data_IF_499611224936
#
_entry.id   IF_499611224936
#
_cell.length_a   1.000
_cell.length_b   1.000
_cell.length_c   1.000
_cell.angle_alpha   90.00
_cell.angle_beta   90.00
_cell.angle_gamma   90.00
#
_symmetry.space_group_name_H-M   'P 1'
#
loop_
_entity.id
_entity.type
_entity.pdbx_description
1 polymer ?
#
# COMPACT_ATOMS: atom_id res chain seq x y z
N UNK A 1 11.31 -46.47 -83.33
CA UNK A 1 11.20 -46.87 -82.06
C UNK A 1 10.62 -45.34 -81.32
N UNK A 2 9.83 -45.77 -80.24
CA UNK A 2 9.53 -45.09 -79.32
C UNK A 2 8.39 -43.57 -79.97
N UNK A 3 7.48 -43.20 -78.85
CA UNK A 3 6.33 -42.25 -79.15
C UNK A 3 6.59 -40.93 -78.83
N UNK A 4 5.60 -40.39 -79.35
CA UNK A 4 5.26 -38.53 -79.06
C UNK A 4 4.58 -38.50 -77.38
N UNK A 5 5.76 -37.98 -76.99
CA UNK A 5 4.65 -37.58 -75.23
C UNK A 5 3.86 -36.46 -75.51
N UNK A 6 2.59 -36.99 -74.97
CA UNK A 6 2.21 -36.09 -73.74
C UNK A 6 1.76 -34.28 -74.12
N UNK A 7 0.62 -34.19 -74.58
CA UNK A 7 0.19 -32.48 -74.43
C UNK A 7 -1.60 -33.25 -74.07
N UNK A 8 -1.77 -33.82 -72.90
CA UNK A 8 -3.44 -34.04 -72.98
C UNK A 8 -3.59 -33.84 -71.15
N UNK A 9 -2.88 -32.76 -70.12
CA UNK A 9 -2.61 -32.57 -68.95
C UNK A 9 -3.45 -31.50 -69.01
N UNK A 10 -3.35 -30.25 -69.67
CA UNK A 10 -3.98 -28.98 -69.32
C UNK A 10 -5.36 -28.89 -68.89
N UNK A 11 -6.08 -29.73 -69.74
CA UNK A 11 -7.69 -29.90 -69.79
C UNK A 11 -8.67 -30.03 -68.52
N UNK A 12 -7.65 -30.76 -68.11
CA UNK A 12 -8.29 -31.93 -66.86
C UNK A 12 -7.83 -31.25 -65.45
N UNK A 13 -6.65 -29.81 -65.59
CA UNK A 13 -6.41 -29.33 -64.12
C UNK A 13 -7.50 -28.72 -63.84
N UNK A 14 -8.08 -27.51 -64.69
CA UNK A 14 -9.31 -26.80 -64.27
C UNK A 14 -10.12 -27.03 -63.23
N UNK A 15 -10.54 -28.40 -62.92
CA UNK A 15 -11.35 -28.31 -62.03
C UNK A 15 -10.96 -29.15 -60.85
N UNK A 16 -10.00 -29.44 -61.34
CA UNK A 16 -8.75 -30.00 -59.75
C UNK A 16 -8.38 -28.91 -59.20
N UNK A 17 -8.35 -27.54 -60.07
CA UNK A 17 -7.74 -26.43 -59.02
C UNK A 17 -8.58 -25.61 -58.25
N UNK A 18 -10.24 -25.90 -59.35
CA UNK A 18 -11.19 -25.20 -58.56
C UNK A 18 -11.65 -26.14 -57.27
N UNK A 19 -11.48 -27.46 -57.25
CA UNK A 19 -11.56 -28.10 -55.76
C UNK A 19 -10.23 -27.48 -54.96
N UNK A 20 -9.67 -27.47 -54.91
CA UNK A 20 -8.23 -26.87 -54.08
C UNK A 20 -8.40 -25.42 -53.95
N UNK A 21 -9.09 -24.31 -54.51
CA UNK A 21 -9.45 -23.53 -54.19
C UNK A 21 -10.18 -23.81 -53.42
N UNK A 22 -11.49 -24.12 -53.06
CA UNK A 22 -12.73 -24.47 -52.19
C UNK A 22 -12.06 -25.11 -51.30
N UNK A 23 -11.34 -25.58 -51.10
CA UNK A 23 -10.65 -26.67 -49.81
C UNK A 23 -9.59 -25.72 -49.01
N UNK A 24 -9.11 -24.37 -49.89
CA UNK A 24 -7.78 -23.71 -49.32
C UNK A 24 -9.03 -22.73 -48.62
N UNK A 25 -10.28 -22.45 -49.31
CA UNK A 25 -10.93 -21.32 -48.80
C UNK A 25 -11.59 -21.60 -47.34
N UNK A 26 -11.86 -22.89 -46.99
CA UNK A 26 -12.24 -23.87 -45.87
C UNK A 26 -11.16 -23.71 -44.74
N UNK A 27 -10.20 -24.14 -45.17
CA UNK A 27 -8.84 -23.90 -44.46
C UNK A 27 -8.71 -22.03 -44.11
N UNK A 28 -8.79 -21.45 -44.72
CA UNK A 28 -8.92 -20.23 -44.56
C UNK A 28 -9.65 -19.58 -43.32
N UNK A 29 -10.86 -19.92 -43.57
CA UNK A 29 -11.71 -19.28 -42.86
C UNK A 29 -11.64 -20.26 -41.54
N UNK A 30 -10.90 -21.60 -41.67
CA UNK A 30 -10.71 -22.03 -40.17
C UNK A 30 -9.59 -21.24 -38.95
N UNK A 31 -8.09 -21.18 -40.01
CA UNK A 31 -7.03 -20.27 -39.81
C UNK A 31 -8.19 -18.66 -39.02
N UNK A 32 -8.69 -18.28 -39.72
CA UNK A 32 -9.41 -17.11 -39.14
C UNK A 32 -10.54 -17.04 -37.39
N UNK A 33 -10.95 -18.22 -38.03
CA UNK A 33 -11.34 -18.89 -36.49
C UNK A 33 -10.65 -18.65 -35.00
N UNK A 34 -9.47 -19.76 -35.49
CA UNK A 34 -8.15 -19.77 -34.67
C UNK A 34 -7.87 -18.45 -34.58
N UNK A 35 -7.57 -17.74 -35.19
CA UNK A 35 -7.07 -15.97 -35.53
C UNK A 35 -7.45 -15.73 -33.99
N UNK A 36 -9.32 -15.29 -34.11
CA UNK A 36 -10.34 -15.04 -33.67
C UNK A 36 -10.20 -15.38 -32.20
N UNK A 37 -10.06 -16.81 -31.89
CA UNK A 37 -10.36 -17.26 -30.94
C UNK A 37 -9.09 -16.82 -29.88
N UNK A 38 -7.68 -16.96 -30.60
CA UNK A 38 -6.56 -16.58 -30.00
C UNK A 38 -6.48 -15.12 -29.52
N UNK A 39 -7.27 -13.99 -30.33
CA UNK A 39 -7.01 -12.89 -30.27
C UNK A 39 -7.92 -12.62 -28.95
N UNK A 40 -9.04 -13.23 -28.57
CA UNK A 40 -10.07 -13.95 -27.92
C UNK A 40 -9.15 -14.24 -26.12
N UNK A 41 -8.59 -14.97 -26.23
CA UNK A 41 -7.35 -15.03 -25.04
C UNK A 41 -6.86 -14.20 -24.72
N UNK A 42 -5.97 -13.63 -25.59
CA UNK A 42 -5.11 -12.73 -25.68
C UNK A 42 -5.96 -11.34 -24.69
N UNK A 43 -7.33 -11.01 -25.70
CA UNK A 43 -7.80 -9.80 -23.88
C UNK A 43 -8.59 -10.38 -22.79
N UNK A 44 -8.55 -11.79 -22.61
CA UNK A 44 -8.44 -12.61 -21.32
C UNK A 44 -7.19 -12.21 -20.52
N UNK A 45 -6.12 -12.78 -21.11
CA UNK A 45 -5.15 -12.31 -20.39
C UNK A 45 -5.31 -11.53 -19.69
N UNK A 46 -5.09 -10.17 -20.73
CA UNK A 46 -4.89 -8.75 -20.07
C UNK A 46 -6.06 -8.79 -19.16
N UNK A 47 -7.00 -8.92 -18.88
CA UNK A 47 -8.08 -8.70 -17.87
C UNK A 47 -7.82 -9.35 -17.13
N UNK A 48 -6.95 -10.77 -17.01
CA UNK A 48 -6.61 -11.77 -16.06
C UNK A 48 -5.50 -10.44 -15.42
N UNK A 49 -4.95 -10.24 -15.97
CA UNK A 49 -3.94 -9.18 -15.46
C UNK A 49 -4.29 -8.12 -14.67
N UNK A 50 -5.17 -7.27 -14.87
CA UNK A 50 -6.10 -6.11 -14.29
C UNK A 50 -6.39 -6.68 -12.97
N UNK A 51 -6.64 -7.94 -13.20
CA UNK A 51 -7.71 -8.38 -11.76
C UNK A 51 -6.10 -8.49 -10.58
N UNK A 52 -5.24 -9.55 -11.25
CA UNK A 52 -4.25 -9.73 -10.85
C UNK A 52 -3.34 -8.42 -10.13
N UNK A 53 -3.42 -7.23 -10.92
CA UNK A 53 -2.95 -6.13 -10.40
C UNK A 53 -3.92 -5.41 -9.27
N UNK A 54 -5.50 -5.48 -8.81
CA UNK A 54 -5.88 -5.63 -8.22
C UNK A 54 -6.03 -6.17 -6.63
N UNK A 55 -6.05 -7.32 -7.21
CA UNK A 55 -5.68 -8.19 -6.09
C UNK A 55 -4.00 -7.75 -4.54
N UNK A 56 -3.51 -7.86 -5.96
CA UNK A 56 -2.06 -7.33 -5.61
C UNK A 56 -2.26 -5.48 -4.64
N UNK A 57 -2.94 -4.80 -5.00
CA UNK A 57 -3.09 -3.43 -4.79
C UNK A 57 -3.95 -3.86 -3.53
N UNK A 58 -4.84 -4.68 -3.35
CA UNK A 58 -5.64 -5.24 -2.27
C UNK A 58 -4.96 -5.87 -1.15
N UNK A 59 -3.95 -6.24 -1.21
CA UNK A 59 -3.12 -7.17 -0.47
C UNK A 59 -2.09 -6.41 0.42
N UNK A 60 -1.46 -5.16 -0.41
CA UNK A 60 -0.60 -3.99 -0.34
C UNK A 60 -1.52 -3.41 0.87
N UNK A 61 -2.63 -2.58 0.57
CA UNK A 61 -3.73 -1.90 1.73
C UNK A 61 -3.92 -2.80 2.85
N UNK A 62 -3.55 -4.19 2.76
CA UNK A 62 -3.89 -5.13 4.21
C UNK A 62 -2.68 -5.21 4.79
N UNK A 63 -1.53 -5.57 3.92
CA UNK A 63 -0.16 -5.20 4.72
C UNK A 63 -0.03 -4.09 5.22
N UNK A 64 -0.40 -3.05 5.01
CA UNK A 64 -0.51 -1.57 5.68
C UNK A 64 -1.24 -1.12 6.82
N UNK A 65 -2.62 -1.75 6.76
CA UNK A 65 -3.59 -2.05 7.71
C UNK A 65 -2.71 -2.89 8.93
N UNK A 66 -1.96 -3.83 8.55
CA UNK A 66 -1.42 -5.24 9.72
C UNK A 66 0.01 -4.11 10.06
N UNK A 67 0.89 -3.47 9.34
CA UNK A 67 1.95 -2.98 9.89
C UNK A 67 1.01 -1.87 10.95
N UNK A 68 0.33 -1.01 10.92
CA UNK A 68 -0.32 -0.04 11.58
C UNK A 68 -0.97 -0.42 13.03
N UNK A 69 -1.79 -1.91 12.85
CA UNK A 69 -2.13 -2.63 14.07
C UNK A 69 -0.69 -3.24 14.32
N UNK A 70 0.32 -3.38 14.93
CA UNK A 70 1.75 -4.02 15.04
C UNK A 70 2.08 -2.41 15.76
N UNK A 71 2.05 -1.49 14.85
CA UNK A 71 2.38 -0.38 15.69
C UNK A 71 1.91 -0.37 16.43
N UNK A 72 0.33 -0.50 16.79
CA UNK A 72 -0.24 -0.03 18.01
C UNK A 72 -0.18 -0.81 18.50
N UNK A 73 -0.51 -2.16 18.77
CA UNK A 73 -0.50 -3.19 19.44
C UNK A 73 1.67 -3.43 20.44
N UNK A 74 2.47 -2.61 19.76
CA UNK A 74 3.34 -2.72 20.07
C UNK A 74 3.43 -1.47 21.00
N UNK A 75 2.71 0.00 20.98
CA UNK A 75 3.17 0.68 21.44
C UNK A 75 2.28 0.69 23.34
N UNK A 76 1.07 -0.14 23.07
CA UNK A 76 -0.08 -0.37 24.27
C UNK A 76 1.23 -1.50 25.22
N UNK A 77 1.78 -2.41 24.55
CA UNK A 77 2.70 -3.68 24.81
C UNK A 77 3.95 -2.77 26.16
N UNK A 78 4.20 -1.80 25.21
CA UNK A 78 5.54 -0.93 26.16
C UNK A 78 4.67 0.18 27.25
N UNK A 79 3.93 0.02 26.92
CA UNK A 79 3.53 1.22 27.81
C UNK A 79 2.68 0.41 28.79
N UNK A 80 2.51 -0.77 28.74
CA UNK A 80 1.63 -1.61 29.83
C UNK A 80 2.87 -2.60 30.68
N UNK A 81 4.11 -2.17 29.98
CA UNK A 81 5.24 -2.44 30.87
C UNK A 81 5.44 -1.72 31.56
N UNK A 82 5.68 -0.41 31.07
CA UNK A 82 6.11 0.62 31.93
C UNK A 82 5.39 0.86 33.62
N UNK A 83 3.90 0.84 32.69
CA UNK A 83 2.55 0.83 33.89
C UNK A 83 2.84 -0.35 35.23
N UNK A 84 3.61 -1.64 34.75
CA UNK A 84 4.22 -2.58 35.32
C UNK A 84 5.41 -2.24 36.58
N UNK A 85 6.56 -2.08 35.62
CA UNK A 85 7.25 -1.53 37.03
C UNK A 85 7.10 -0.48 37.63
N UNK A 86 6.03 0.39 37.70
CA UNK A 86 5.89 1.87 38.85
C UNK A 86 5.06 0.44 39.61
N UNK A 87 4.26 -0.61 39.53
CA UNK A 87 3.96 -1.34 40.54
C UNK A 87 5.06 -2.47 41.48
N UNK A 88 5.98 -2.76 41.00
CA UNK A 88 7.31 -3.47 41.64
C UNK A 88 8.34 -2.31 42.37
N UNK A 89 8.12 -0.97 41.78
CA UNK A 89 8.84 -0.41 42.34
C UNK A 89 7.93 0.61 43.60
N UNK A 90 6.90 0.21 43.89
CA UNK A 90 5.89 1.05 44.98
C UNK A 90 6.56 -0.01 46.42
N UNK A 91 7.47 -1.43 46.13
CA UNK A 91 7.55 -2.09 47.16
C UNK A 91 9.05 -1.42 48.04
N UNK A 92 9.64 -0.77 47.20
CA UNK A 92 10.82 0.08 48.01
C UNK A 92 10.95 1.40 47.95
N UNK A 93 9.90 2.14 47.22
CA UNK A 93 9.52 3.63 46.60
C UNK A 93 8.96 3.97 48.13
N UNK A 94 8.69 3.48 49.16
CA UNK A 94 8.03 3.55 50.10
C UNK A 94 8.89 4.46 51.22
N UNK A 95 10.50 3.56 51.35
CA UNK A 95 11.47 3.73 52.01
C UNK A 95 12.54 5.36 50.96
N UNK A 96 12.33 5.01 49.97
CA UNK A 96 12.66 6.31 49.34
C UNK A 96 12.17 7.80 49.18
N UNK A 97 10.89 7.66 49.68
CA UNK A 97 9.91 8.25 49.67
C UNK A 97 9.68 9.02 51.04
N UNK A 98 9.45 8.01 52.17
CA UNK A 98 9.87 8.56 53.43
C UNK A 98 11.23 8.98 53.95
N UNK A 99 12.38 9.06 52.60
CA UNK A 99 13.91 9.59 52.85
C UNK A 99 13.70 11.30 52.00
N UNK A 100 13.05 11.24 50.65
CA UNK A 100 13.05 13.09 50.24
C UNK A 100 12.12 13.20 51.01
N UNK A 101 10.79 13.33 51.60
CA UNK A 101 9.37 13.49 52.64
C UNK A 101 10.17 13.95 53.85
N UNK A 102 11.26 13.11 54.10
CA UNK A 102 12.29 13.64 55.53
C UNK A 102 13.28 15.01 55.36
N UNK A 103 13.73 14.98 53.80
CA UNK A 103 14.73 15.71 53.24
C UNK A 103 13.92 17.40 53.17
N UNK A 104 12.91 16.93 52.60
CA UNK A 104 11.88 18.26 52.93
C UNK A 104 11.74 19.17 53.56
N UNK A 105 11.69 18.75 55.20
CA UNK A 105 11.34 19.13 56.39
C UNK A 105 11.91 19.78 57.14
N UNK A 106 13.33 19.89 56.91
CA UNK A 106 14.52 20.65 58.06
C UNK A 106 14.60 22.44 56.93
N UNK A 107 13.94 23.55 57.77
CA UNK A 107 14.62 24.71 57.34
C UNK A 107 16.05 24.80 57.73
N UNK A 108 17.21 25.24 57.35
CA UNK A 108 18.71 25.91 57.35
C UNK A 108 19.10 24.97 58.61
N UNK A 109 20.35 24.73 58.41
CA UNK A 109 21.88 25.08 58.79
C UNK A 109 22.38 24.55 57.94
N UNK A 110 23.70 25.18 56.91
CA UNK A 110 24.92 25.28 56.85
C UNK A 110 25.55 23.72 56.20
N UNK A 111 26.80 24.34 55.64
CA UNK A 111 27.72 23.33 55.40
C UNK A 111 27.43 22.22 54.31
N UNK A 112 28.20 22.39 52.85
CA UNK A 112 29.83 21.88 52.39
C UNK A 112 29.22 20.94 51.08
N UNK A 113 29.69 20.73 50.42
CA UNK A 113 29.92 20.57 48.74
C UNK A 113 29.97 18.85 49.01
N UNK A 114 29.28 17.59 48.05
CA UNK A 114 30.01 17.12 47.36
C UNK A 114 29.37 16.57 46.01
N UNK A 115 30.05 16.08 44.79
CA UNK A 115 29.93 16.12 43.58
C UNK A 115 29.39 14.43 43.03
N UNK A 116 27.72 14.64 42.71
CA UNK A 116 27.62 13.06 42.39
C UNK A 116 26.14 13.53 41.37
N UNK A 117 26.42 12.36 39.92
CA UNK A 117 25.71 12.89 38.65
C UNK A 117 24.43 13.22 38.38
N UNK A 118 24.33 13.56 37.63
CA UNK A 118 22.68 14.48 37.12
C UNK A 118 22.01 13.19 36.62
N UNK A 119 21.14 12.50 37.65
CA UNK A 119 19.92 11.41 36.97
C UNK A 119 19.58 12.14 35.92
N UNK A 120 19.85 11.84 34.87
CA UNK A 120 18.85 12.12 33.63
C UNK A 120 17.64 11.64 33.87
N UNK A 121 16.49 11.96 34.78
CA UNK A 121 15.16 11.42 34.88
C UNK A 121 15.00 12.26 33.27
N UNK A 122 14.71 11.94 32.43
CA UNK A 122 15.08 11.99 30.59
C UNK A 122 13.14 12.16 30.54
N UNK A 123 12.27 13.00 31.17
CA UNK A 123 10.79 13.21 31.02
C UNK A 123 10.53 12.42 29.35
N UNK A 124 9.40 12.12 29.38
CA UNK A 124 9.48 11.48 28.08
C UNK A 124 8.75 12.80 27.66
N UNK A 125 9.42 12.67 26.51
CA UNK A 125 9.64 13.56 25.18
C UNK A 125 8.57 13.23 24.68
N UNK A 126 7.14 14.27 24.28
CA UNK A 126 6.05 14.56 23.57
C UNK A 126 6.10 14.16 21.83
N UNK A 127 7.33 14.10 21.40
CA UNK A 127 7.55 13.97 19.96
C UNK A 127 6.43 12.93 19.15
N UNK A 128 5.69 13.05 18.50
CA UNK A 128 4.19 12.30 17.61
C UNK A 128 5.37 12.72 16.39
N UNK A 129 5.28 11.55 15.11
CA UNK A 129 5.48 11.81 14.19
C UNK A 129 4.00 11.97 13.49
N UNK A 130 3.48 12.98 12.82
CA UNK A 130 2.30 13.05 11.84
C UNK A 130 3.05 13.19 10.24
N UNK A 131 2.57 12.18 9.49
CA UNK A 131 2.44 12.15 7.90
C UNK A 131 1.90 13.25 6.79
N UNK A 132 2.82 14.09 6.60
CA UNK A 132 2.68 15.09 5.76
C UNK A 132 1.69 15.09 4.38
N UNK A 133 1.95 13.98 3.92
CA UNK A 133 1.41 13.41 2.59
C UNK A 133 0.13 14.10 2.20
N UNK A 134 -0.86 14.11 3.03
CA UNK A 134 -2.43 14.69 2.59
C UNK A 134 -2.31 16.41 2.76
N UNK A 135 -1.46 17.07 3.56
CA UNK A 135 -1.50 18.04 4.10
C UNK A 135 -1.82 19.15 2.33
N UNK A 136 -1.71 18.81 1.07
CA UNK A 136 -1.90 20.10 -0.01
C UNK A 136 -3.39 20.27 -0.28
N UNK A 137 -3.62 18.82 -0.20
CA UNK A 137 -5.21 18.25 -0.78
C UNK A 137 -6.22 19.19 0.23
N UNK A 138 -6.13 18.90 2.31
CA UNK A 138 -6.66 19.08 2.89
C UNK A 138 -6.58 21.16 2.91
N UNK A 139 -5.30 21.83 2.29
CA UNK A 139 -5.30 23.08 2.42
C UNK A 139 -6.24 23.44 0.95
N UNK A 140 -6.31 23.18 0.45
CA UNK A 140 -6.79 23.29 -1.45
C UNK A 140 -8.39 22.75 -0.94
N UNK A 141 -8.42 21.98 -0.61
CA UNK A 141 -10.18 22.15 0.61
C UNK A 141 -10.53 23.20 1.26
N UNK A 142 -9.32 23.36 1.93
CA UNK A 142 -10.04 24.98 3.08
C UNK A 142 -10.02 26.04 2.01
N UNK A 143 -9.27 26.38 1.58
CA UNK A 143 -9.37 27.18 0.74
C UNK A 143 -10.60 27.30 -0.78
N UNK A 144 -10.94 26.90 -1.25
CA UNK A 144 -11.95 26.15 -1.63
C UNK A 144 -13.27 26.36 -0.68
N UNK A 145 -13.70 25.97 -0.07
CA UNK A 145 -14.18 26.56 1.16
C UNK A 145 -14.65 27.57 1.60
N UNK A 146 -13.12 28.49 1.66
CA UNK A 146 -13.09 30.20 2.13
C UNK A 146 -13.97 30.67 0.93
N UNK A 147 -12.99 30.40 -0.43
CA UNK A 147 -13.83 30.60 -1.72
C UNK A 147 -15.12 31.11 -1.62
N UNK A 148 -15.78 30.05 -1.37
CA UNK A 148 -17.54 29.34 -1.77
C UNK A 148 -18.11 30.32 -0.44
N UNK A 149 -17.26 30.63 0.92
CA UNK A 149 -18.13 31.56 1.77
C UNK A 149 -17.98 33.16 1.69
N UNK A 150 -16.93 33.43 0.81
CA UNK A 150 -16.84 34.90 0.33
C UNK A 150 -17.70 35.10 -1.07
N UNK A 151 -17.79 34.44 -1.98
CA UNK A 151 -18.74 34.55 -3.15
C UNK A 151 -20.55 34.47 -2.53
N UNK A 152 -20.99 33.81 -1.33
CA UNK A 152 -22.22 33.90 -1.18
C UNK A 152 -22.26 35.53 -0.16
N UNK A 153 -21.62 35.86 0.48
CA UNK A 153 -21.82 37.48 1.20
C UNK A 153 -21.29 38.57 0.22
N UNK A 154 -20.86 38.11 -1.35
CA UNK A 154 -20.82 39.19 -2.31
C UNK A 154 -22.32 39.06 -3.12
N UNK A 155 -22.99 38.16 -3.37
CA UNK A 155 -24.45 38.40 -4.00
C UNK A 155 -25.52 38.47 -3.59
N UNK A 156 -25.48 39.17 -2.50
CA UNK A 156 -26.54 39.85 -1.23
C UNK A 156 -26.56 41.17 -0.94
N UNK A 157 -25.59 41.85 -1.93
CA UNK A 157 -25.58 43.66 -1.71
C UNK A 157 -26.10 44.09 -3.19
#
# INVERSE_FOLDING_TARGET
MRAPSSSASSSSQSPALLARIEEKKAELQSLRELRDLSAAVSNQMEALEQKLTTLSDGTEAIAAVMGNWHNVLRAINMASSMFRDETESSTTANEASLFFAAKLAKPSSDASMEDAPASNESLPQTLVRIPTEHAPTLQAQADAIEAATVEDSTAST
#
